data_IF_462704678741
#
_entry.id   IF_462704678741
#
_cell.length_a   1.000
_cell.length_b   1.000
_cell.length_c   1.000
_cell.angle_alpha   90.00
_cell.angle_beta   90.00
_cell.angle_gamma   90.00
#
_symmetry.space_group_name_H-M   'P 1'
#
loop_
_entity.id
_entity.type
_entity.pdbx_description
1 polymer ?
#
# COMPACT_ATOMS: atom_id res chain seq x y z
N UNK A 1 21.09 -15.49 16.35
CA UNK A 1 20.37 -14.12 16.27
C UNK A 1 19.70 -14.21 14.62
N UNK A 2 18.42 -14.64 14.64
CA UNK A 2 17.29 -14.96 13.78
C UNK A 2 17.20 -13.90 12.34
N UNK A 3 18.33 -13.68 11.59
CA UNK A 3 18.12 -12.59 10.27
C UNK A 3 16.75 -12.91 9.80
N UNK A 4 15.92 -12.08 9.14
CA UNK A 4 14.89 -12.02 8.11
C UNK A 4 15.46 -12.90 6.89
N UNK A 5 15.25 -13.75 6.36
CA UNK A 5 15.78 -14.03 4.99
C UNK A 5 15.78 -13.08 3.86
N UNK A 6 17.08 -13.09 3.10
CA UNK A 6 16.42 -12.14 1.81
C UNK A 6 15.27 -12.24 0.62
N UNK A 7 14.43 -11.38 0.57
CA UNK A 7 13.17 -11.83 -0.15
C UNK A 7 12.92 -10.84 -1.48
N UNK A 8 12.65 -11.33 -2.11
CA UNK A 8 12.05 -10.20 -3.26
C UNK A 8 10.43 -10.60 -3.25
N UNK A 9 9.80 -9.52 -3.58
CA UNK A 9 8.58 -9.20 -3.82
C UNK A 9 7.47 -8.79 -4.69
N UNK A 10 6.95 -9.06 -5.25
CA UNK A 10 6.38 -7.95 -6.31
C UNK A 10 5.07 -6.66 -5.46
N UNK A 11 5.78 -5.91 -5.76
CA UNK A 11 5.11 -4.21 -5.25
C UNK A 11 4.69 -3.85 -6.25
N UNK A 12 2.97 -4.38 -6.32
CA UNK A 12 2.11 -3.31 -7.06
C UNK A 12 0.69 -3.52 -7.19
N UNK A 13 0.13 -4.16 -8.45
CA UNK A 13 -1.19 -4.08 -8.15
C UNK A 13 -2.11 -5.09 -7.97
N UNK A 14 -2.71 -5.04 -6.38
CA UNK A 14 -3.00 -5.73 -5.73
C UNK A 14 -4.66 -6.21 -6.28
N UNK A 15 -5.32 -7.11 -6.35
CA UNK A 15 -6.41 -7.76 -6.33
C UNK A 15 -7.18 -7.13 -5.62
N UNK A 16 -6.55 -7.41 -4.35
CA UNK A 16 -7.60 -6.77 -2.88
C UNK A 16 -7.79 -5.72 -2.73
N UNK A 17 -7.34 -4.81 -3.18
CA UNK A 17 -7.04 -3.07 -3.44
C UNK A 17 -7.95 -3.03 -4.34
N UNK A 18 -8.24 -3.63 -5.89
CA UNK A 18 -9.26 -3.48 -6.98
C UNK A 18 -10.82 -3.76 -6.31
N UNK A 19 -10.82 -4.84 -5.24
CA UNK A 19 -11.86 -5.46 -4.74
C UNK A 19 -12.24 -4.29 -3.76
N UNK A 20 -11.77 -3.63 -2.79
CA UNK A 20 -12.15 -3.29 -2.16
C UNK A 20 -12.77 -1.73 -2.86
N UNK A 21 -12.10 -0.94 -3.57
CA UNK A 21 -12.59 -0.10 -4.46
C UNK A 21 -13.65 -0.36 -5.13
N UNK A 22 -14.00 -1.76 -5.57
CA UNK A 22 -15.04 -1.80 -6.59
C UNK A 22 -16.65 -2.03 -5.20
N UNK A 23 -16.20 -3.26 -3.89
CA UNK A 23 -17.32 -2.99 -3.11
C UNK A 23 -17.50 -1.41 -2.70
N UNK A 24 -16.86 -0.40 -2.58
CA UNK A 24 -16.98 0.85 -2.27
C UNK A 24 -17.63 1.82 -3.57
N UNK A 25 -17.21 1.53 -4.66
CA UNK A 25 -17.88 2.00 -5.74
C UNK A 25 -19.37 1.96 -5.72
N UNK A 26 -19.65 -0.01 -5.93
CA UNK A 26 -21.40 -0.85 -5.85
C UNK A 26 -21.88 -0.28 -4.77
N UNK A 27 -21.22 0.29 -3.20
CA UNK A 27 -22.15 0.28 -2.17
C UNK A 27 -22.63 2.13 -2.64
N UNK A 28 -21.83 2.66 -3.04
CA UNK A 28 -22.21 3.94 -3.52
C UNK A 28 -23.16 3.98 -4.64
N UNK A 29 -23.35 3.02 -5.94
CA UNK A 29 -24.73 2.78 -6.33
C UNK A 29 -25.82 2.92 -5.69
N UNK A 30 -25.62 1.69 -4.84
CA UNK A 30 -26.72 0.78 -4.12
C UNK A 30 -27.61 2.45 -2.90
N UNK A 31 -26.54 3.54 -2.20
CA UNK A 31 -26.78 4.33 -2.13
C UNK A 31 -27.92 5.06 -2.87
N UNK A 32 -26.86 5.61 -3.82
CA UNK A 32 -27.60 6.43 -4.95
C UNK A 32 -28.74 6.00 -5.26
N UNK A 33 -29.03 4.67 -5.88
CA UNK A 33 -30.34 4.00 -6.06
C UNK A 33 -31.21 4.09 -5.32
N UNK A 34 -30.96 3.68 -4.04
CA UNK A 34 -31.75 3.93 -2.73
C UNK A 34 -32.70 5.62 -2.96
N UNK A 35 -31.53 6.48 -2.48
CA UNK A 35 -31.90 7.79 -2.52
C UNK A 35 -32.81 8.00 -3.75
N UNK A 36 -32.93 7.75 -4.53
CA UNK A 36 -33.44 8.12 -5.92
C UNK A 36 -35.02 7.45 -6.10
N UNK A 37 -34.86 6.46 -5.11
CA UNK A 37 -36.10 5.64 -5.05
C UNK A 37 -37.06 5.96 -4.12
N UNK A 38 -36.61 6.68 -3.23
CA UNK A 38 -37.05 7.36 -1.86
C UNK A 38 -37.17 8.82 -1.72
N UNK A 39 -36.51 9.77 -2.50
CA UNK A 39 -36.28 10.95 -3.19
C UNK A 39 -37.36 11.69 -3.85
N UNK A 40 -37.92 12.36 -3.57
CA UNK A 40 -38.76 13.38 -4.20
C UNK A 40 -37.99 13.60 -5.95
N UNK A 41 -38.92 13.98 -7.06
CA UNK A 41 -39.01 13.97 -8.55
C UNK A 41 -37.13 14.62 -8.33
N UNK A 42 -36.70 13.51 -9.45
CA UNK A 42 -35.31 14.07 -9.87
C UNK A 42 -34.30 15.12 -10.50
N UNK A 43 -34.10 15.97 -9.73
CA UNK A 43 -33.34 16.90 -10.03
C UNK A 43 -32.21 17.03 -10.54
N UNK A 44 -31.65 18.60 -10.86
CA UNK A 44 -30.15 18.51 -10.90
C UNK A 44 -29.39 18.15 -10.33
N UNK A 45 -29.43 18.08 -8.26
CA UNK A 45 -28.44 17.58 -7.72
C UNK A 45 -28.41 16.12 -8.27
N UNK A 46 -29.57 15.31 -8.31
CA UNK A 46 -29.10 13.59 -8.28
C UNK A 46 -28.19 13.56 -9.99
N UNK A 47 -28.23 14.26 -11.00
CA UNK A 47 -27.38 14.14 -11.99
C UNK A 47 -25.81 14.42 -11.69
N UNK A 48 -26.16 15.88 -10.70
CA UNK A 48 -24.70 15.86 -10.56
C UNK A 48 -24.11 15.28 -8.94
N UNK A 49 -24.33 14.53 -8.28
CA UNK A 49 -24.14 13.47 -7.64
C UNK A 49 -23.69 11.97 -8.57
N UNK A 50 -24.45 11.58 -9.18
CA UNK A 50 -24.64 10.61 -10.42
C UNK A 50 -22.72 11.03 -11.37
N UNK A 51 -22.73 12.07 -11.51
CA UNK A 51 -21.73 12.68 -12.59
C UNK A 51 -20.54 12.34 -11.71
N UNK A 52 -20.33 12.77 -10.22
CA UNK A 52 -19.44 12.87 -8.99
C UNK A 52 -18.88 11.59 -9.12
N UNK A 53 -19.86 10.48 -8.68
CA UNK A 53 -19.33 9.38 -8.23
C UNK A 53 -19.05 8.37 -9.54
N UNK A 54 -18.91 8.72 -10.48
CA UNK A 54 -18.68 8.37 -12.04
C UNK A 54 -16.98 8.79 -11.88
N UNK A 55 -17.08 10.37 -11.69
CA UNK A 55 -16.04 10.61 -12.24
C UNK A 55 -14.67 10.02 -11.37
N UNK A 56 -15.21 9.86 -9.88
CA UNK A 56 -14.42 9.16 -8.30
C UNK A 56 -14.10 7.82 -9.18
N UNK A 57 -15.35 7.10 -9.42
CA UNK A 57 -14.92 5.98 -9.99
C UNK A 57 -14.06 5.51 -11.20
N UNK A 58 -13.85 6.36 -11.91
CA UNK A 58 -12.97 6.54 -12.90
C UNK A 58 -11.11 7.03 -12.83
N UNK A 59 -11.21 8.02 -11.58
CA UNK A 59 -10.09 8.21 -11.08
C UNK A 59 -10.18 7.40 -10.50
N UNK A 60 -10.13 6.64 -9.56
CA UNK A 60 -9.75 5.39 -8.77
C UNK A 60 -9.68 4.48 -9.67
N UNK A 61 -9.90 4.05 -10.57
CA UNK A 61 -9.54 2.75 -11.48
C UNK A 61 -8.60 3.49 -12.57
N UNK A 62 -8.48 4.34 -12.94
CA UNK A 62 -7.00 5.32 -13.31
C UNK A 62 -5.89 5.61 -12.59
N UNK A 63 -5.98 5.52 -11.46
CA UNK A 63 -4.68 5.70 -10.57
C UNK A 63 -4.33 3.68 -10.16
N UNK A 64 -5.70 3.28 -9.88
CA UNK A 64 -5.25 1.63 -9.88
C UNK A 64 -4.34 1.20 -10.72
N UNK A 65 -4.78 1.21 -12.34
CA UNK A 65 -4.04 1.24 -13.56
C UNK A 65 -3.06 1.84 -13.44
N UNK A 66 -2.59 2.85 -12.87
CA UNK A 66 -1.14 3.68 -13.17
C UNK A 66 -0.53 3.41 -11.83
N UNK A 67 -1.20 2.46 -11.08
CA UNK A 67 -0.06 2.14 -9.78
C UNK A 67 1.09 1.53 -10.36
N UNK A 68 2.37 1.67 -9.57
CA UNK A 68 3.44 1.05 -10.66
C UNK A 68 3.55 -0.35 -10.16
N UNK A 69 4.29 -1.27 -11.00
CA UNK A 69 4.26 -2.25 -10.33
C UNK A 69 6.05 -2.73 -10.86
N UNK A 70 6.56 -2.54 -9.36
CA UNK A 70 8.04 -3.16 -9.20
C UNK A 70 7.98 -3.96 -8.27
N UNK A 71 9.52 -4.94 -7.58
CA UNK A 71 9.66 -6.07 -6.93
C UNK A 71 10.40 -4.87 -5.42
N UNK A 72 9.67 -5.32 -4.64
CA UNK A 72 10.63 -4.95 -3.01
C UNK A 72 11.45 -5.95 -2.95
N UNK A 73 12.43 -5.72 -2.54
CA UNK A 73 13.75 -6.66 -2.32
C UNK A 73 14.32 -6.11 -0.95
N UNK A 74 14.34 -7.17 -0.06
CA UNK A 74 15.18 -7.16 1.93
C UNK A 74 16.15 -7.64 1.05
N UNK A 75 17.36 -7.56 1.67
CA UNK A 75 18.91 -7.79 1.79
C UNK A 75 18.76 -8.31 3.23
N UNK A 76 18.36 -8.39 4.12
CA UNK A 76 18.63 -8.67 5.67
C UNK A 76 18.62 -7.22 6.72
N UNK A 77 18.81 -6.14 5.80
CA UNK A 77 18.97 -4.64 6.63
C UNK A 77 18.49 -3.79 6.11
N UNK A 78 17.86 -3.98 4.49
CA UNK A 78 17.38 -2.31 4.28
C UNK A 78 16.30 -2.85 3.28
N UNK A 79 15.28 -2.17 2.73
CA UNK A 79 14.65 -1.90 1.61
C UNK A 79 15.14 -1.49 0.39
N UNK A 80 15.17 -2.05 -0.71
CA UNK A 80 15.23 -1.58 -1.78
C UNK A 80 13.38 -1.95 -2.36
N UNK A 81 13.48 -1.23 -3.75
CA UNK A 81 12.49 -1.03 -4.72
C UNK A 81 12.90 -0.96 -6.12
N UNK A 82 12.33 -1.85 -6.64
CA UNK A 82 12.72 -2.00 -8.06
C UNK A 82 11.76 -1.42 -9.33
N UNK A 83 11.15 0.16 -9.38
CA UNK A 83 10.29 0.73 -10.42
C UNK A 83 10.70 1.28 -11.42
N UNK A 84 11.16 0.79 -12.65
CA UNK A 84 11.75 1.26 -13.51
C UNK A 84 13.24 0.90 -13.77
N UNK A 85 14.01 1.61 -14.25
CA UNK A 85 15.14 1.13 -14.60
C UNK A 85 16.47 1.83 -13.16
N UNK A 86 16.19 1.41 -12.38
CA UNK A 86 16.76 1.26 -10.89
C UNK A 86 15.92 0.64 -9.65
N UNK A 87 17.27 0.51 -9.30
CA UNK A 87 16.78 -0.11 -7.42
C UNK A 87 16.95 1.01 -6.49
N UNK A 88 16.16 0.92 -6.35
CA UNK A 88 16.02 2.71 -4.67
C UNK A 88 15.83 1.93 -3.75
N UNK A 89 16.66 2.33 -2.41
CA UNK A 89 15.99 1.87 -1.32
C UNK A 89 15.21 2.95 -0.64
N UNK A 90 14.22 2.24 0.06
CA UNK A 90 12.98 3.02 0.69
C UNK A 90 12.56 2.28 2.14
N UNK A 91 12.06 3.40 2.86
CA UNK A 91 11.84 2.46 4.02
C UNK A 91 9.94 1.92 4.07
N UNK A 92 9.62 0.35 4.51
CA UNK A 92 8.72 -0.01 4.16
C UNK A 92 8.15 0.21 5.29
N UNK A 93 6.59 0.02 6.34
CA UNK A 93 6.03 -0.01 6.96
C UNK A 93 4.75 -1.20 7.08
N UNK A 94 4.23 -1.52 8.07
CA UNK A 94 3.08 -2.16 7.58
C UNK A 94 2.18 -1.39 8.38
N UNK A 95 1.16 -1.00 8.18
CA UNK A 95 -0.02 -0.11 8.59
C UNK A 95 -1.21 -1.19 8.90
N UNK A 96 -1.71 -2.28 8.12
CA UNK A 96 -2.69 -3.03 7.80
C UNK A 96 -2.12 -4.24 7.91
N UNK A 97 -2.05 -5.11 8.69
CA UNK A 97 -1.84 -6.75 8.39
C UNK A 97 -3.52 -7.83 8.31
N UNK A 98 -4.11 -7.93 7.55
CA UNK A 98 -5.01 -9.21 7.67
C UNK A 98 -4.66 -10.76 7.14
N UNK A 99 -3.21 -10.94 7.66
CA UNK A 99 -2.82 -12.26 7.35
C UNK A 99 -2.64 -12.75 5.85
N UNK A 100 -3.67 -12.57 4.88
CA UNK A 100 -3.20 -12.53 3.67
C UNK A 100 -3.43 -11.38 2.46
N UNK A 101 -3.49 -10.53 3.18
CA UNK A 101 -3.22 -8.86 2.68
C UNK A 101 -2.43 -8.53 3.30
N UNK A 102 -1.60 -7.19 3.41
CA UNK A 102 -1.37 -6.35 4.06
C UNK A 102 -1.10 -5.08 3.25
N UNK A 103 -1.38 -3.80 4.07
CA UNK A 103 -1.33 -2.62 3.36
C UNK A 103 0.39 -1.99 3.95
N UNK A 104 1.02 -1.32 3.00
CA UNK A 104 2.56 -1.04 3.15
C UNK A 104 2.26 0.23 2.81
N UNK A 105 3.20 1.19 3.75
CA UNK A 105 3.62 2.79 3.53
C UNK A 105 4.93 2.27 3.10
N UNK A 106 4.90 3.03 1.83
CA UNK A 106 6.43 2.85 1.35
C UNK A 106 6.95 4.38 1.40
N UNK A 107 7.95 5.07 2.38
CA UNK A 107 8.47 6.10 2.34
C UNK A 107 10.02 5.83 1.90
N UNK A 108 10.85 7.21 1.81
CA UNK A 108 12.09 7.19 1.62
C UNK A 108 12.97 6.86 3.17
N UNK A 109 14.19 6.44 3.07
CA UNK A 109 14.59 6.35 4.11
C UNK A 109 14.84 6.93 5.19
N UNK A 110 14.85 8.45 4.79
CA UNK A 110 15.18 9.91 5.72
C UNK A 110 14.05 10.08 6.13
N UNK A 111 12.71 9.96 5.81
CA UNK A 111 11.44 9.90 5.81
C UNK A 111 11.14 11.55 5.30
N UNK A 112 12.36 11.65 4.50
CA UNK A 112 11.85 13.23 3.78
C UNK A 112 11.28 13.05 2.54
N UNK A 113 10.21 13.27 2.32
CA UNK A 113 9.37 12.93 0.79
C UNK A 113 7.83 12.66 1.03
N UNK A 114 7.45 12.39 -0.28
CA UNK A 114 6.18 11.78 -0.16
C UNK A 114 6.36 10.31 -0.71
N UNK A 115 5.30 9.63 0.40
CA UNK A 115 4.86 8.71 0.61
C UNK A 115 4.09 8.19 -0.15
N UNK A 116 4.35 6.47 -0.24
CA UNK A 116 2.85 5.92 -1.27
C UNK A 116 2.38 4.68 -0.17
N UNK A 117 1.06 3.97 -0.74
CA UNK A 117 0.85 3.08 -0.48
C UNK A 117 0.27 2.00 -1.42
N UNK A 118 0.43 0.85 -0.71
CA UNK A 118 0.68 -0.54 -1.47
C UNK A 118 0.01 -1.48 -0.88
N UNK A 119 -1.14 -2.50 -1.82
CA UNK A 119 -1.65 -3.02 -1.04
C UNK A 119 -0.88 -4.17 -1.52
N UNK A 120 -0.41 -5.75 -0.70
CA UNK A 120 0.25 -6.94 -1.10
C UNK A 120 -0.43 -8.23 -0.54
N UNK A 121 -0.70 -8.78 -1.62
CA UNK A 121 -1.36 -9.81 -1.36
C UNK A 121 -0.56 -11.30 -1.37
N UNK A 122 -1.11 -12.32 -0.50
CA UNK A 122 0.05 -13.82 -0.70
C UNK A 122 -0.37 -14.36 -2.08
N UNK A 123 -1.52 -14.20 -2.32
CA UNK A 123 -1.78 -14.42 -4.02
C UNK A 123 -0.42 -14.10 -5.31
N UNK A 124 -0.01 -13.23 -4.96
CA UNK A 124 1.09 -13.09 -5.70
C UNK A 124 2.11 -13.51 -5.45
N UNK A 125 3.23 -13.82 -4.63
CA UNK A 125 3.99 -14.83 -4.51
C UNK A 125 3.92 -15.69 -3.23
N UNK A 126 2.75 -16.76 -2.79
CA UNK A 126 2.55 -17.53 -1.76
C UNK A 126 3.80 -18.00 -1.06
N UNK A 127 5.08 -18.64 -1.65
CA UNK A 127 5.92 -19.02 -1.42
C UNK A 127 6.70 -18.15 -0.24
N UNK A 128 7.03 -16.86 -0.88
CA UNK A 128 8.05 -15.70 0.06
C UNK A 128 6.88 -15.09 0.92
N UNK A 129 5.72 -15.38 1.06
CA UNK A 129 4.82 -14.49 1.45
C UNK A 129 5.07 -14.71 3.03
N UNK A 130 5.49 -15.60 3.99
CA UNK A 130 5.73 -15.62 5.21
C UNK A 130 7.31 -14.85 5.63
N UNK A 131 8.16 -14.76 4.33
CA UNK A 131 9.44 -14.57 4.04
C UNK A 131 9.37 -12.98 4.44
N UNK A 132 8.37 -12.57 3.33
CA UNK A 132 7.79 -11.02 3.24
C UNK A 132 6.96 -9.86 4.71
N UNK A 133 6.44 -10.96 5.57
CA UNK A 133 5.96 -10.46 6.91
C UNK A 133 6.69 -10.39 7.94
N UNK A 134 7.95 -11.71 7.63
CA UNK A 134 8.89 -11.42 9.09
C UNK A 134 9.84 -10.66 8.39
N UNK A 135 10.25 -10.29 6.76
CA UNK A 135 11.18 -8.74 6.55
C UNK A 135 10.54 -7.71 7.24
N UNK A 136 9.03 -7.45 6.99
CA UNK A 136 8.19 -6.20 7.12
C UNK A 136 8.37 -6.06 9.22
N UNK A 137 8.10 -7.10 9.29
CA UNK A 137 8.24 -6.69 11.08
C UNK A 137 9.64 -6.87 11.61
N UNK A 138 10.43 -7.08 11.10
CA UNK A 138 12.00 -7.42 11.32
C UNK A 138 12.61 -5.79 11.49
N UNK A 139 12.42 -5.07 12.56
CA UNK A 139 12.99 -4.03 12.66
C UNK A 139 14.64 -4.34 13.09
N UNK A 140 15.44 -3.81 12.04
CA UNK A 140 16.66 -4.33 12.07
C UNK A 140 16.91 -2.90 13.18
N UNK A 141 17.78 -3.39 14.36
CA UNK A 141 18.10 -2.67 15.12
C UNK A 141 18.98 -1.72 14.97
N UNK A 142 17.63 -0.03 15.01
CA UNK A 142 18.52 1.02 14.50
C UNK A 142 19.93 0.98 15.29
N UNK A 143 20.60 1.54 14.56
CA UNK A 143 21.97 1.07 14.57
C UNK A 143 22.63 1.24 16.37
N UNK A 144 22.74 0.80 17.38
CA UNK A 144 22.65 1.26 18.60
C UNK A 144 23.62 2.50 18.36
N UNK A 145 23.43 3.94 18.71
CA UNK A 145 23.77 4.47 18.90
C UNK A 145 25.19 4.84 19.98
N UNK A 146 26.31 4.40 19.55
CA UNK A 146 27.38 4.61 20.70
C UNK A 146 26.91 4.79 22.14
N UNK A 147 26.80 4.65 23.29
CA UNK A 147 26.21 5.83 24.41
C UNK A 147 28.21 6.49 24.13
N UNK A 148 27.95 7.59 24.22
CA UNK A 148 28.90 8.37 23.72
C UNK A 148 29.82 7.96 25.47
N UNK A 149 31.12 7.67 25.02
CA UNK A 149 31.91 7.19 25.87
C UNK A 149 32.49 8.83 26.83
N UNK A 150 32.66 8.33 28.09
CA UNK A 150 32.79 9.20 29.34
C UNK A 150 33.67 10.24 28.33
N UNK A 151 34.09 11.34 28.65
CA UNK A 151 34.55 12.22 28.28
C UNK A 151 35.49 12.47 30.28
N UNK A 152 36.61 11.79 29.79
CA UNK A 152 37.26 12.11 31.00
C UNK A 152 37.93 13.29 31.01
N UNK A 153 37.93 13.99 31.66
CA UNK A 153 38.42 15.38 32.12
C UNK A 153 40.08 15.24 32.71
#
# INVERSE_FOLDING_TARGET
>A
MRSAPSVSYPAGRSRFGALVLGLAWTAGLASLSGWWWLGPAAGWRHAAVAVLWLGCGALALWSHRRTPSGQLHWDGASWTCSAGPGCRPVSVEAVIDLQSVLLLRLGKPDRTGSTGWFWVGQDADPACWQALRRAVYFRAPEQAVPPAGPVTS
#
